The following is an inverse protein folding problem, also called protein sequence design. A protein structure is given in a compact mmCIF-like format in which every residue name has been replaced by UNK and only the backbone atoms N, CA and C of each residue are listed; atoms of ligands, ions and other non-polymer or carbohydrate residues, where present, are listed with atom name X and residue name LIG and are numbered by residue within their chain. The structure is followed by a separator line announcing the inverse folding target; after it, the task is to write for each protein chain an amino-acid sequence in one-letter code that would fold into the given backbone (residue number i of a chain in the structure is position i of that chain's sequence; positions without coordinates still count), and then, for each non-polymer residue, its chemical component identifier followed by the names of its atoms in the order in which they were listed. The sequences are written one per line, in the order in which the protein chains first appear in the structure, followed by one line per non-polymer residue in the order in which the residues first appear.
data_IF_989522178041
#
_entry.id   IF_989522178041
#
_cell.length_a   1.000
_cell.length_b   1.000
_cell.length_c   1.000
_cell.angle_alpha   90.00
_cell.angle_beta   90.00
_cell.angle_gamma   90.00
#
_symmetry.space_group_name_H-M   'P 1'
#
loop_
_entity.id
_entity.type
_entity.pdbx_description
1 polymer ?
#
# COMPACT_ATOMS: atom_id res chain seq x y z
N UNK A 1 34.34 3.64 -99.51
CA UNK A 1 34.20 4.99 -99.42
C UNK A 1 33.17 4.99 -97.84
N UNK A 2 33.56 5.20 -97.11
CA UNK A 2 32.98 4.80 -95.45
C UNK A 2 32.24 6.67 -95.18
N UNK A 3 30.83 6.21 -94.96
CA UNK A 3 30.04 6.95 -94.51
C UNK A 3 29.67 7.39 -93.08
N UNK A 4 30.66 8.18 -92.49
CA UNK A 4 30.04 8.44 -91.02
C UNK A 4 28.72 9.05 -90.93
N UNK A 5 27.83 8.42 -90.16
CA UNK A 5 26.44 8.94 -89.83
C UNK A 5 26.77 9.13 -88.15
N UNK A 6 26.57 10.72 -88.07
CA UNK A 6 26.43 11.49 -86.88
C UNK A 6 25.32 11.38 -86.38
N UNK A 7 24.91 10.30 -85.25
CA UNK A 7 23.88 10.68 -84.29
C UNK A 7 24.35 11.78 -83.13
N UNK A 8 23.09 12.67 -83.26
CA UNK A 8 23.16 13.53 -82.00
C UNK A 8 22.20 12.97 -81.41
N UNK A 9 22.33 12.95 -79.61
CA UNK A 9 21.68 12.21 -79.01
C UNK A 9 21.18 13.67 -78.17
N UNK A 10 20.17 13.76 -78.03
CA UNK A 10 19.58 14.51 -77.31
C UNK A 10 19.27 14.08 -75.78
N UNK A 11 19.64 14.61 -74.69
CA UNK A 11 19.51 14.12 -73.85
C UNK A 11 18.41 15.14 -72.71
N UNK A 12 17.55 14.75 -72.95
CA UNK A 12 16.31 15.34 -71.94
C UNK A 12 16.81 14.81 -70.72
N UNK A 13 16.89 16.22 -70.17
CA UNK A 13 17.42 15.78 -68.78
C UNK A 13 15.72 16.53 -68.50
N UNK A 14 15.20 15.43 -67.32
CA UNK A 14 13.63 15.58 -66.60
C UNK A 14 13.62 16.04 -65.61
N UNK A 15 12.94 17.07 -64.85
CA UNK A 15 13.22 17.94 -63.40
C UNK A 15 13.44 16.80 -62.47
N UNK A 16 13.99 16.74 -61.59
CA UNK A 16 14.14 15.51 -60.79
C UNK A 16 12.63 16.36 -60.08
N UNK A 17 11.69 15.16 -59.38
CA UNK A 17 10.73 15.58 -58.55
C UNK A 17 11.48 15.59 -57.13
N UNK A 18 11.50 17.04 -56.50
CA UNK A 18 11.29 17.38 -54.79
C UNK A 18 10.30 16.31 -54.79
N UNK A 19 10.40 15.26 -54.52
CA UNK A 19 9.39 14.57 -52.77
C UNK A 19 9.68 15.95 -51.77
N UNK A 20 8.22 16.41 -51.76
CA UNK A 20 7.81 17.15 -50.19
C UNK A 20 8.50 16.21 -49.10
N UNK A 21 9.08 16.80 -48.37
CA UNK A 21 9.52 15.66 -47.09
C UNK A 21 8.30 16.02 -46.42
N UNK A 22 7.64 14.77 -46.59
CA UNK A 22 5.78 15.06 -45.26
C UNK A 22 6.99 15.26 -43.90
N UNK A 23 6.79 15.95 -43.34
CA UNK A 23 7.06 16.55 -41.77
C UNK A 23 5.71 15.70 -41.02
N UNK A 24 6.09 14.41 -40.49
CA UNK A 24 5.44 13.63 -39.67
C UNK A 24 5.46 14.76 -38.33
N UNK A 25 3.56 14.90 -38.29
CA UNK A 25 3.86 16.40 -37.23
C UNK A 25 3.18 15.35 -35.97
N UNK A 26 3.36 14.42 -35.34
CA UNK A 26 3.80 13.32 -34.36
C UNK A 26 5.50 13.01 -33.77
N UNK A 27 5.85 14.14 -33.73
CA UNK A 27 7.03 13.62 -32.66
C UNK A 27 6.32 13.61 -31.57
N UNK A 28 5.93 11.73 -31.15
CA UNK A 28 5.54 11.46 -29.44
C UNK A 28 6.59 12.35 -28.74
N UNK A 29 6.10 13.47 -27.97
CA UNK A 29 7.19 13.89 -26.70
C UNK A 29 6.85 12.77 -25.69
N UNK A 30 8.06 12.20 -25.94
CA UNK A 30 7.97 10.92 -24.58
C UNK A 30 8.57 11.89 -23.49
N UNK A 31 6.94 11.81 -22.54
CA UNK A 31 7.73 12.45 -21.10
C UNK A 31 7.78 11.62 -20.51
N UNK A 32 9.15 12.45 -19.66
CA UNK A 32 10.46 11.73 -18.88
C UNK A 32 9.52 11.51 -17.61
N UNK A 33 9.71 10.36 -16.96
CA UNK A 33 8.82 10.28 -15.89
C UNK A 33 9.92 10.13 -14.30
N UNK A 34 10.30 11.05 -13.76
CA UNK A 34 10.73 10.92 -12.58
C UNK A 34 10.00 10.02 -11.12
N UNK A 35 10.51 8.44 -11.29
CA UNK A 35 9.65 7.13 -10.85
C UNK A 35 10.30 7.20 -9.27
N UNK A 36 10.04 7.45 -7.92
CA UNK A 36 10.34 7.20 -6.87
C UNK A 36 9.50 5.66 -6.33
N UNK A 37 10.58 4.73 -5.77
CA UNK A 37 9.37 4.03 -5.12
C UNK A 37 9.28 4.35 -3.50
N UNK A 38 8.13 4.12 -2.92
CA UNK A 38 8.06 4.36 -1.52
C UNK A 38 8.68 3.23 -0.79
N UNK A 39 9.41 3.01 0.32
CA UNK A 39 9.94 2.36 0.73
C UNK A 39 8.54 1.61 1.54
N UNK A 40 8.96 0.50 1.79
CA UNK A 40 8.02 -0.93 2.59
C UNK A 40 7.34 -0.85 2.11
N UNK A 41 5.98 -1.73 2.68
CA UNK A 41 4.49 -2.45 2.20
C UNK A 41 3.73 -1.85 2.94
N UNK A 42 2.43 -1.69 2.00
CA UNK A 42 1.46 -1.26 3.03
C UNK A 42 0.56 -2.58 2.91
N UNK A 43 0.42 -3.28 4.35
CA UNK A 43 0.27 -4.61 3.94
C UNK A 43 -1.86 -4.23 4.87
N UNK A 44 -2.24 -4.85 4.36
CA UNK A 44 -3.83 -4.73 4.11
C UNK A 44 -4.33 -6.50 3.96
N UNK A 45 -5.67 -6.30 5.10
CA UNK A 45 -6.49 -7.97 4.85
C UNK A 45 -7.43 -8.02 3.76
N UNK A 46 -7.62 -8.91 3.24
CA UNK A 46 -8.67 -8.69 2.17
C UNK A 46 -10.44 -8.32 2.67
N UNK A 47 -10.94 -7.47 1.82
CA UNK A 47 -11.87 -6.39 2.28
C UNK A 47 -11.82 -5.01 2.72
N UNK A 48 -10.43 -5.20 3.36
CA UNK A 48 -9.71 -3.45 4.42
C UNK A 48 -9.98 -2.75 3.27
N UNK A 49 -9.99 -0.93 3.53
CA UNK A 49 -9.85 -0.07 2.58
C UNK A 49 -8.84 0.83 3.14
N UNK A 50 -8.00 1.33 2.90
CA UNK A 50 -6.73 2.37 3.03
C UNK A 50 -6.51 3.49 2.00
N UNK A 51 -6.41 4.46 2.39
CA UNK A 51 -5.33 5.50 1.67
C UNK A 51 -3.85 4.86 1.38
N UNK A 52 -3.45 5.14 0.40
CA UNK A 52 -1.75 4.86 0.35
C UNK A 52 -0.98 5.86 0.64
N UNK A 53 -1.36 6.87 0.89
CA UNK A 53 -0.57 8.48 1.78
C UNK A 53 -1.78 9.27 2.62
N UNK A 54 -1.30 9.81 3.19
CA UNK A 54 -1.87 11.18 3.97
C UNK A 54 -1.87 12.31 3.63
N UNK A 55 -0.67 12.22 2.20
CA UNK A 55 -0.58 13.46 1.53
C UNK A 55 -0.67 13.48 0.50
N UNK A 56 -2.04 13.19 -0.43
CA UNK A 56 -2.06 13.12 -2.06
C UNK A 56 -2.27 14.41 -2.56
N UNK A 57 -1.49 15.03 -3.69
CA UNK A 57 -1.44 16.19 -4.40
C UNK A 57 -3.39 15.78 -5.02
N UNK A 58 -3.99 16.79 -5.30
CA UNK A 58 -4.98 17.16 -6.04
C UNK A 58 -5.46 16.86 -7.26
N UNK A 59 -4.16 17.08 -8.29
CA UNK A 59 -4.05 16.48 -9.51
C UNK A 59 -3.41 15.20 -9.74
N UNK A 60 -3.04 14.49 -8.75
CA UNK A 60 -2.66 12.82 -8.14
C UNK A 60 -3.45 12.04 -9.10
N UNK A 61 -3.15 11.30 -10.41
CA UNK A 61 -3.84 10.10 -10.52
C UNK A 61 -3.44 8.75 -9.84
N UNK A 62 -4.05 7.41 -9.93
CA UNK A 62 -3.56 6.43 -9.34
C UNK A 62 -3.77 5.40 -10.32
N UNK A 63 -2.96 4.26 -10.37
CA UNK A 63 -3.20 3.06 -11.22
C UNK A 63 -2.88 1.97 -10.29
N UNK A 64 -3.97 0.71 -10.13
CA UNK A 64 -3.27 -0.33 -9.60
C UNK A 64 -2.44 -1.50 -11.22
N UNK A 65 -1.33 -2.12 -10.56
CA UNK A 65 -0.82 -3.39 -11.62
C UNK A 65 -1.67 -4.33 -11.71
N UNK A 66 -2.70 -4.68 -10.43
CA UNK A 66 -3.78 -5.40 -10.79
C UNK A 66 -4.87 -5.39 -10.08
N UNK A 67 -5.95 -4.95 -10.44
CA UNK A 67 -6.90 -4.66 -9.47
C UNK A 67 -7.79 -5.18 -9.08
N UNK A 68 -8.14 -6.73 -9.39
CA UNK A 68 -8.18 -7.96 -8.62
C UNK A 68 -7.69 -8.10 -7.82
N UNK A 69 -6.20 -7.77 -7.43
CA UNK A 69 -6.07 -7.91 -5.90
C UNK A 69 -6.25 -6.41 -5.46
N UNK A 70 -5.79 -5.53 -5.48
CA UNK A 70 -6.31 -4.53 -4.62
C UNK A 70 -6.71 -3.07 -6.28
N UNK A 71 -7.75 -2.71 -6.21
CA UNK A 71 -8.54 -2.03 -6.81
C UNK A 71 -7.72 -0.16 -6.41
N UNK A 72 -7.09 1.14 -6.49
CA UNK A 72 -7.50 2.26 -6.16
C UNK A 72 -8.16 3.29 -6.78
N UNK A 73 -8.91 3.72 -6.26
CA UNK A 73 -9.58 4.89 -6.39
C UNK A 73 -8.51 6.09 -6.74
N UNK A 74 -9.34 7.12 -7.41
CA UNK A 74 -8.73 8.95 -7.65
C UNK A 74 -8.38 9.20 -6.46
N UNK A 75 -9.06 8.73 -5.70
CA UNK A 75 -8.62 9.94 -4.15
C UNK A 75 -7.32 9.01 -3.34
N UNK A 76 -7.22 7.83 -4.04
CA UNK A 76 -5.61 7.53 -3.73
C UNK A 76 -6.39 5.89 -2.50
N UNK A 77 -7.45 6.04 -2.20
CA UNK A 77 -8.13 5.03 -1.15
C UNK A 77 -8.09 3.84 -2.30
N UNK A 78 -7.20 2.69 -1.41
CA UNK A 78 -7.08 1.24 -1.80
C UNK A 78 -8.21 0.46 -1.15
N UNK A 79 -8.72 -0.27 -2.13
CA UNK A 79 -9.71 -1.30 -1.61
C UNK A 79 -8.63 -3.08 -1.61
N UNK A 80 -8.61 -3.58 -0.82
CA UNK A 80 -7.92 -5.01 -0.68
C UNK A 80 -8.77 -5.46 -1.27
N UNK A 81 -8.79 -6.63 -2.40
CA UNK A 81 -9.69 -7.31 -2.41
C UNK A 81 -9.28 -8.89 -2.65
N UNK A 82 -8.28 -9.59 -2.60
CA UNK A 82 -8.01 -11.11 -2.95
C UNK A 82 -6.51 -11.11 -2.44
N UNK A 83 -6.04 -12.09 -2.11
CA UNK A 83 -4.60 -12.15 -1.72
C UNK A 83 -3.35 -12.13 -2.72
N UNK A 84 -2.05 -11.08 -2.73
CA UNK A 84 -1.46 -10.96 -3.59
C UNK A 84 -0.44 -9.66 -3.38
N UNK A 85 0.40 -9.20 -3.88
CA UNK A 85 1.38 -8.27 -4.30
C UNK A 85 1.04 -7.54 -5.29
N UNK A 86 1.05 -6.17 -4.89
CA UNK A 86 0.66 -4.97 -6.01
C UNK A 86 1.21 -3.53 -5.93
N UNK A 87 1.72 -3.28 -7.34
CA UNK A 87 1.96 -2.11 -7.49
C UNK A 87 0.67 -0.68 -7.64
N UNK A 88 0.88 0.14 -6.45
CA UNK A 88 -0.02 1.29 -6.91
C UNK A 88 0.77 2.36 -7.08
N UNK A 89 0.48 2.83 -8.78
CA UNK A 89 1.56 3.92 -8.87
C UNK A 89 0.39 5.37 -8.68
N UNK A 90 1.03 6.18 -7.91
CA UNK A 90 0.90 7.23 -8.16
C UNK A 90 1.25 8.46 -9.19
N UNK A 91 0.81 9.50 -10.20
CA UNK A 91 1.23 10.25 -11.20
C UNK A 91 0.58 11.56 -10.83
N UNK A 92 1.80 12.36 -10.47
CA UNK A 92 1.65 13.75 -10.41
C UNK A 92 2.60 14.37 -11.29
N UNK A 93 1.56 15.06 -12.05
CA UNK A 93 2.44 15.83 -13.46
C UNK A 93 4.13 14.73 -14.26
N UNK A 94 5.29 14.91 -13.76
CA UNK A 94 5.83 14.09 -14.42
C UNK A 94 6.20 13.01 -13.30
N UNK A 95 6.22 13.36 -12.12
CA UNK A 95 6.29 12.35 -10.76
C UNK A 95 5.73 11.17 -10.53
N UNK A 96 6.13 10.09 -10.73
CA UNK A 96 5.73 9.01 -9.86
C UNK A 96 6.51 8.41 -8.87
N UNK A 97 5.29 7.84 -7.75
CA UNK A 97 5.59 7.05 -6.67
C UNK A 97 4.88 5.88 -6.79
N UNK A 98 5.45 4.91 -6.62
CA UNK A 98 5.03 3.43 -6.56
C UNK A 98 5.63 3.01 -5.09
N UNK A 99 3.75 2.29 -4.22
CA UNK A 99 4.07 1.66 -3.24
C UNK A 99 3.67 0.18 -3.54
N UNK A 100 4.29 -0.29 -2.69
CA UNK A 100 4.26 -1.95 -2.61
C UNK A 100 2.73 -2.39 -1.80
N UNK A 101 1.64 -2.93 -1.72
CA UNK A 101 0.40 -3.14 -1.47
C UNK A 101 0.89 -4.69 -1.45
N UNK A 102 0.42 -4.91 0.13
CA UNK A 102 0.89 -7.01 0.45
C UNK A 102 -1.05 -6.75 0.78
N UNK A 103 -1.70 -7.51 0.26
CA UNK A 103 -2.96 -7.95 0.98
C UNK A 103 -2.65 -9.59 1.06
N UNK A 104 -3.45 -9.48 2.46
CA UNK A 104 -3.98 -11.07 2.82
C UNK A 104 -4.88 -11.62 2.72
N UNK A 105 -5.19 -12.66 2.96
CA UNK A 105 -6.06 -13.54 3.26
C UNK A 105 -6.67 -14.14 4.21
N UNK A 106 -5.58 -14.39 5.09
CA UNK A 106 -5.69 -15.16 6.21
C UNK A 106 -5.16 -13.89 7.37
N UNK A 107 -5.67 -14.65 8.72
CA UNK A 107 -5.00 -14.56 10.19
C UNK A 107 -5.20 -15.08 10.70
N UNK A 108 -4.16 -15.47 11.83
CA UNK A 108 -3.87 -15.89 13.10
C UNK A 108 -4.59 -15.46 14.28
N UNK A 109 -5.78 -16.38 14.55
CA UNK A 109 -6.26 -15.70 15.85
C UNK A 109 -5.79 -15.85 17.44
N UNK A 110 -4.98 -14.94 17.71
CA UNK A 110 -4.53 -14.85 19.24
C UNK A 110 -5.33 -14.60 20.15
N UNK A 111 -5.61 -15.60 21.62
CA UNK A 111 -6.25 -14.80 22.75
C UNK A 111 -5.39 -15.04 23.66
N UNK A 112 -5.23 -12.96 24.38
CA UNK A 112 -4.46 -12.92 25.12
C UNK A 112 -4.78 -12.91 26.91
N UNK A 113 -4.33 -14.27 27.21
CA UNK A 113 -5.33 -14.09 28.44
C UNK A 113 -4.22 -14.35 29.78
N UNK A 114 -4.91 -13.05 30.54
CA UNK A 114 -3.62 -13.35 31.92
C UNK A 114 -4.24 -12.91 32.87
N UNK A 115 -3.17 -12.08 33.78
CA UNK A 115 -4.23 -10.84 35.11
C UNK A 115 -3.30 -9.56 34.29
N UNK A 116 -2.76 -8.66 35.70
CA UNK A 116 -2.81 -7.29 35.00
C UNK A 116 -1.11 -7.05 33.91
N UNK A 117 -0.42 -7.60 33.59
CA UNK A 117 0.54 -7.17 33.17
C UNK A 117 0.26 -7.34 31.21
N UNK A 118 -0.88 -8.96 31.57
CA UNK A 118 -1.65 -8.71 30.21
C UNK A 118 -2.46 -7.78 29.97
N UNK A 119 -3.03 -6.86 31.13
CA UNK A 119 -4.15 -5.80 30.70
C UNK A 119 -3.27 -4.76 30.37
N UNK A 120 -2.52 -4.51 30.11
CA UNK A 120 -1.64 -3.50 29.92
C UNK A 120 -0.67 -2.69 31.61
N UNK A 121 -0.94 -3.52 32.53
CA UNK A 121 -0.05 -2.91 33.71
C UNK A 121 0.95 -2.97 33.66
N UNK A 122 1.96 -3.74 32.73
CA UNK A 122 3.55 -3.51 32.52
C UNK A 122 4.04 -2.11 32.51
N UNK A 123 4.66 -1.59 31.82
CA UNK A 123 5.48 -0.28 31.78
C UNK A 123 4.73 0.66 31.09
N UNK A 124 5.42 1.42 30.75
CA UNK A 124 5.19 2.58 30.12
C UNK A 124 4.79 2.05 28.39
N UNK A 125 3.55 2.40 28.19
CA UNK A 125 2.68 2.14 26.72
C UNK A 125 3.45 3.07 25.93
N UNK A 126 4.13 4.30 26.00
CA UNK A 126 4.54 4.93 25.12
C UNK A 126 6.11 4.79 24.16
N UNK A 127 6.73 3.39 25.52
CA UNK A 127 7.92 2.89 24.90
C UNK A 127 7.77 1.47 24.41
N UNK A 128 6.48 1.29 24.26
CA UNK A 128 6.07 -0.08 23.87
C UNK A 128 6.73 -0.26 21.94
N UNK A 129 6.63 -1.30 21.10
CA UNK A 129 7.08 -0.98 19.98
C UNK A 129 5.74 -0.80 19.20
N UNK A 130 5.38 -0.28 18.32
CA UNK A 130 4.27 -0.47 17.19
C UNK A 130 4.44 -0.97 16.39
N UNK A 131 3.76 -1.99 16.24
CA UNK A 131 3.70 -2.82 15.11
C UNK A 131 3.23 -2.43 13.94
N UNK A 132 3.82 -2.77 12.47
CA UNK A 132 3.29 -2.02 11.32
C UNK A 132 2.21 -2.44 11.23
N UNK A 133 1.17 -1.45 10.16
CA UNK A 133 -0.35 -1.58 10.10
C UNK A 133 -0.40 -2.20 9.54
N UNK A 134 -1.41 -3.31 9.35
CA UNK A 134 -1.78 -4.46 8.60
C UNK A 134 -1.20 -5.59 8.97
N UNK A 135 -0.23 -5.89 10.37
CA UNK A 135 0.46 -6.83 10.72
C UNK A 135 -0.16 -7.36 11.57
N UNK A 136 -0.50 -6.33 12.56
CA UNK A 136 -1.41 -6.56 14.18
C UNK A 136 -2.56 -5.96 13.98
N UNK A 137 -3.56 -6.97 14.48
CA UNK A 137 -5.25 -6.45 15.31
C UNK A 137 -5.52 -6.91 16.25
N UNK A 138 -6.08 -5.74 16.74
CA UNK A 138 -7.03 -6.29 17.97
C UNK A 138 -8.18 -6.62 17.89
N UNK A 139 -9.23 -7.19 18.48
CA UNK A 139 -10.72 -7.54 17.79
C UNK A 139 -11.64 -6.76 18.94
N UNK A 140 -12.11 -5.69 18.45
CA UNK A 140 -13.33 -5.10 18.96
C UNK A 140 -14.25 -5.42 19.56
N UNK A 141 -14.62 -5.69 20.62
CA UNK A 141 -15.58 -6.26 21.03
C UNK A 141 -17.05 -5.36 21.64
N UNK A 142 -16.02 -4.10 21.49
CA UNK A 142 -16.85 -2.97 22.92
C UNK A 142 -17.98 -2.28 21.93
N UNK A 143 -18.03 -2.55 20.58
CA UNK A 143 -18.73 -1.80 19.50
C UNK A 143 -19.97 -3.02 18.53
N UNK A 144 -20.61 -2.92 18.80
CA UNK A 144 -22.01 -3.25 17.96
C UNK A 144 -21.52 -4.49 16.99
N UNK A 145 -20.43 -3.12 15.86
CA UNK A 145 -19.97 -3.93 14.82
C UNK A 145 -18.85 -4.80 14.85
N UNK A 146 -18.16 -5.35 15.83
CA UNK A 146 -17.03 -6.17 16.75
C UNK A 146 -15.94 -6.41 15.07
N UNK A 147 -15.47 -5.35 15.12
CA UNK A 147 -14.40 -5.07 14.21
C UNK A 147 -13.12 -5.63 14.45
N UNK A 148 -12.21 -5.76 13.57
CA UNK A 148 -10.75 -5.36 13.87
C UNK A 148 -9.99 -4.14 13.56
N UNK A 149 -9.59 -3.36 14.34
CA UNK A 149 -8.95 -2.48 14.55
C UNK A 149 -7.47 -2.56 14.67
N UNK A 150 -6.85 -1.45 14.03
CA UNK A 150 -5.03 -1.92 14.43
C UNK A 150 -5.08 -1.72 15.56
N UNK A 151 -3.62 -2.76 16.09
CA UNK A 151 -3.49 -2.79 17.47
C UNK A 151 -2.43 -1.80 17.90
N UNK A 152 -2.78 -1.60 18.99
CA UNK A 152 -1.88 -0.26 19.72
C UNK A 152 -1.74 -1.16 21.27
N UNK A 153 -0.87 -0.10 21.83
CA UNK A 153 -0.64 -0.49 23.30
C UNK A 153 -1.69 0.90 23.56
N UNK A 154 -1.84 0.70 25.08
CA UNK A 154 -2.43 -0.24 26.01
C UNK A 154 -3.17 -1.37 25.08
N UNK A 155 -3.03 -2.80 25.01
CA UNK A 155 -3.44 -3.48 24.19
C UNK A 155 -5.18 -3.91 25.25
N UNK A 156 -6.23 -4.03 24.21
CA UNK A 156 -7.32 -3.92 25.13
C UNK A 156 -8.05 -2.68 25.53
N UNK A 157 -7.53 -1.39 25.37
CA UNK A 157 -7.79 -0.29 26.22
C UNK A 157 -9.25 0.24 25.54
N UNK A 158 -9.95 0.65 26.30
CA UNK A 158 -11.18 1.12 25.47
C UNK A 158 -12.20 -0.07 24.33
N UNK A 159 -11.83 -1.52 24.48
CA UNK A 159 -12.48 -2.51 23.35
C UNK A 159 -12.63 -3.21 24.28
N UNK A 160 -12.31 -3.65 25.66
CA UNK A 160 -12.90 -4.63 25.82
C UNK A 160 -12.81 -4.25 27.32
N UNK A 161 -14.51 -4.10 27.86
CA UNK A 161 -14.31 -4.00 29.74
C UNK A 161 -14.27 -5.07 30.22
N UNK A 162 -13.95 -6.45 29.30
CA UNK A 162 -13.80 -7.31 30.18
C UNK A 162 -12.40 -7.71 30.90
N UNK A 163 -11.50 -6.88 30.79
CA UNK A 163 -10.07 -6.63 30.76
C UNK A 163 -10.17 -6.11 32.19
N UNK A 164 -10.94 -5.98 32.90
CA UNK A 164 -11.14 -5.32 33.92
C UNK A 164 -10.77 -3.47 34.20
N UNK A 165 -10.91 -2.97 33.43
CA UNK A 165 -10.51 -1.62 32.96
C UNK A 165 -11.23 -0.90 33.16
N UNK A 166 -12.26 -1.10 33.59
CA UNK A 166 -13.51 -0.18 33.76
C UNK A 166 -13.38 1.05 35.07
N UNK A 167 -12.85 0.24 35.94
CA UNK A 167 -12.80 1.16 37.31
C UNK A 167 -11.52 1.94 37.35
N UNK A 168 -10.49 1.90 36.47
CA UNK A 168 -9.27 2.69 37.59
C UNK A 168 -8.43 3.61 36.83
N UNK A 169 -8.61 3.76 35.64
CA UNK A 169 -8.11 4.97 34.83
C UNK A 169 -6.53 4.71 34.71
N UNK A 170 -5.70 3.90 35.08
CA UNK A 170 -4.62 4.06 35.64
C UNK A 170 -4.11 3.00 34.97
N UNK A 171 -4.43 1.96 34.19
CA UNK A 171 -3.87 1.17 33.83
C UNK A 171 -3.91 1.37 31.97
N UNK A 172 -4.64 2.45 31.90
CA UNK A 172 -4.91 3.20 29.96
C UNK A 172 -3.67 3.38 29.80
N UNK A 173 -2.59 3.43 30.41
CA UNK A 173 -1.33 4.52 29.99
C UNK A 173 0.15 3.50 30.40
N UNK A 174 -0.65 2.32 30.66
CA UNK A 174 0.61 1.29 30.67
C UNK A 174 0.59 0.00 29.30
N UNK A 175 2.03 -0.49 29.06
CA UNK A 175 2.03 -1.12 27.73
C UNK A 175 1.84 -2.72 28.39
N UNK A 176 1.64 -3.69 27.26
CA UNK A 176 2.08 -5.16 28.07
C UNK A 176 3.10 -5.82 26.83
N UNK A 177 2.92 -6.99 27.17
CA UNK A 177 4.23 -7.62 26.09
C UNK A 177 3.10 -8.19 24.29
N UNK A 178 1.63 -7.81 24.49
CA UNK A 178 1.42 -8.16 23.03
C UNK A 178 1.86 -7.84 21.95
N UNK A 179 1.95 -6.51 21.65
CA UNK A 179 2.80 -5.66 20.94
C UNK A 179 3.83 -6.20 20.33
N UNK A 180 4.85 -6.38 20.67
CA UNK A 180 6.05 -7.16 20.72
C UNK A 180 5.87 -8.89 20.29
N UNK A 181 5.15 -9.46 20.95
CA UNK A 181 4.77 -10.67 20.38
C UNK A 181 4.62 -10.73 19.02
N UNK A 182 3.10 -9.64 18.57
CA UNK A 182 2.76 -9.80 17.52
C UNK A 182 3.78 -9.19 16.48
N UNK A 183 4.61 -8.73 16.57
CA UNK A 183 5.89 -7.71 15.79
C UNK A 183 7.04 -9.53 15.77
N UNK A 184 7.06 -9.91 16.19
CA UNK A 184 7.54 -11.24 16.07
C UNK A 184 6.97 -11.96 15.61
N UNK A 185 5.95 -12.49 15.90
CA UNK A 185 5.28 -13.54 15.18
C UNK A 185 4.97 -13.30 13.75
N UNK A 186 4.56 -12.08 13.07
CA UNK A 186 4.79 -11.65 11.90
C UNK A 186 6.09 -11.51 11.44
N UNK A 187 7.04 -11.14 12.10
CA UNK A 187 8.67 -11.39 11.43
C UNK A 187 8.50 -12.80 10.89
N UNK A 188 8.62 -14.20 11.74
CA UNK A 188 8.89 -15.06 11.49
C UNK A 188 7.66 -15.86 10.65
N UNK A 189 6.18 -15.75 10.58
CA UNK A 189 5.31 -16.54 10.07
C UNK A 189 4.84 -15.38 8.55
N UNK A 190 4.83 -14.29 8.97
CA UNK A 190 4.24 -13.41 7.55
C UNK A 190 2.96 -13.33 8.08
N UNK A 191 2.27 -14.03 8.39
CA UNK A 191 0.82 -13.87 8.54
C UNK A 191 0.50 -13.04 9.42
N UNK A 192 -0.58 -12.35 9.27
CA UNK A 192 -1.11 -11.02 10.67
C UNK A 192 -1.51 -12.17 11.55
N UNK A 193 -2.06 -11.12 12.96
CA UNK A 193 -2.33 -11.80 14.06
C UNK A 193 -3.79 -10.39 13.98
N UNK A 194 -4.71 -10.87 14.76
CA UNK A 194 -6.11 -10.78 15.27
C UNK A 194 -5.83 -11.13 16.76
N UNK A 195 -5.24 -10.30 17.97
CA UNK A 195 -5.22 -10.47 19.73
C UNK A 195 -6.68 -10.69 19.61
N UNK A 196 -6.83 -11.15 20.49
CA UNK A 196 -8.36 -11.21 21.56
C UNK A 196 -7.86 -10.82 22.98
N UNK A 197 -8.20 -9.46 23.87
CA UNK A 197 -7.65 -9.48 25.13
C UNK A 197 -8.87 -10.54 25.91
N UNK A 198 -8.22 -11.22 26.61
CA UNK A 198 -9.30 -11.74 27.61
C UNK A 198 -8.67 -12.43 28.95
N UNK A 199 -7.67 -10.57 29.30
CA UNK A 199 -6.98 -10.22 30.37
C UNK A 199 -7.93 -10.15 31.97
N UNK A 200 -7.27 -9.90 33.17
CA UNK A 200 -8.51 -9.63 33.99
C UNK A 200 -7.67 -8.90 35.00
N UNK A 201 -6.87 -8.14 35.50
CA UNK A 201 -6.47 -7.63 36.49
C UNK A 201 -7.21 -7.75 37.63
N UNK A 202 -6.47 -8.07 38.79
CA UNK A 202 -6.64 -8.72 40.14
C UNK A 202 -6.26 -7.55 41.18
#
# INVERSE_FOLDING_TARGET
MAGLLLCLGLVFLLPKEVKAEETDPEADTQIEYTVTKVPGKINMLAGETRYVSTSIPYTATFESSDPKIAAVANSGLVEARKKGTVKITQTDGTTKKVYTVKVNDTVDLIIFAGQSNMCGSGGNSGAAPKPDTGTAYEFDISTNTKKCITMKEPFGEGTNRINGLEDSGTYSTKGSLVSAFCINYYKQTKIPVVGVSASWGG
#
